data_IF_152842851892
#
_entry.id   IF_152842851892
#
_cell.length_a   1.000
_cell.length_b   1.000
_cell.length_c   1.000
_cell.angle_alpha   90.00
_cell.angle_beta   90.00
_cell.angle_gamma   90.00
#
_symmetry.space_group_name_H-M   'P 1'
#
loop_
_entity.id
_entity.type
_entity.pdbx_description
1 polymer ?
#
# COMPACT_ATOMS: atom_id res chain seq x y z
N UNK A 1 18.55 -2.64 -34.44
CA UNK A 1 19.58 -3.72 -34.46
C UNK A 1 19.46 -4.59 -35.36
N UNK A 2 18.10 -5.19 -35.16
CA UNK A 2 17.64 -6.36 -36.16
C UNK A 2 17.58 -6.32 -37.88
N UNK A 3 17.76 -5.17 -38.43
CA UNK A 3 17.86 -4.53 -39.91
C UNK A 3 19.19 -5.05 -40.43
N UNK A 4 20.35 -4.49 -38.94
CA UNK A 4 21.98 -4.17 -39.61
C UNK A 4 22.02 -6.20 -39.24
N UNK A 5 22.09 -6.68 -38.85
CA UNK A 5 21.81 -8.27 -38.64
C UNK A 5 21.22 -8.67 -40.02
N UNK A 6 20.17 -8.44 -39.91
CA UNK A 6 20.04 -9.04 -41.77
C UNK A 6 20.53 -8.59 -42.92
N UNK A 7 21.23 -7.31 -42.97
CA UNK A 7 21.75 -6.76 -44.23
C UNK A 7 23.09 -7.91 -44.13
N UNK A 8 23.33 -8.17 -42.85
CA UNK A 8 24.76 -8.40 -42.99
C UNK A 8 24.56 -10.12 -43.09
N UNK A 9 23.44 -10.43 -43.04
CA UNK A 9 22.99 -12.18 -42.96
C UNK A 9 22.79 -12.33 -44.85
N UNK A 10 22.36 -11.15 -45.39
CA UNK A 10 21.73 -11.00 -46.37
C UNK A 10 23.13 -11.23 -47.56
N UNK A 11 24.27 -10.27 -46.92
CA UNK A 11 25.53 -10.04 -47.74
C UNK A 11 26.19 -11.81 -47.54
N UNK A 12 26.37 -12.20 -46.56
CA UNK A 12 26.67 -13.56 -46.42
C UNK A 12 26.22 -14.72 -47.55
N UNK A 13 25.32 -14.62 -47.54
CA UNK A 13 24.10 -15.73 -49.11
C UNK A 13 24.80 -14.78 -49.90
N UNK A 14 25.75 -14.43 -50.40
CA UNK A 14 26.45 -13.58 -51.98
C UNK A 14 25.30 -12.66 -52.60
N UNK A 15 24.67 -11.73 -51.35
CA UNK A 15 23.64 -11.54 -52.19
C UNK A 15 24.26 -9.61 -52.70
N UNK A 16 23.89 -8.90 -54.18
CA UNK A 16 24.68 -8.02 -54.01
C UNK A 16 24.20 -6.78 -53.54
N UNK A 17 25.19 -5.86 -52.71
CA UNK A 17 24.49 -5.05 -51.95
C UNK A 17 23.58 -3.70 -52.81
N UNK A 18 23.53 -3.98 -53.89
CA UNK A 18 22.66 -3.12 -54.48
C UNK A 18 21.07 -3.65 -54.39
N UNK A 19 20.67 -4.97 -54.28
CA UNK A 19 19.97 -5.79 -54.11
C UNK A 19 19.52 -5.48 -52.58
N UNK A 20 20.37 -5.64 -51.83
CA UNK A 20 20.62 -5.51 -50.33
C UNK A 20 20.04 -4.50 -49.95
N UNK A 21 20.40 -2.93 -50.54
CA UNK A 21 19.98 -1.59 -50.35
C UNK A 21 18.42 -1.66 -50.56
N UNK A 22 17.73 -1.87 -51.94
CA UNK A 22 16.88 -2.13 -52.46
C UNK A 22 15.73 -2.80 -51.08
N UNK A 23 15.95 -4.02 -51.32
CA UNK A 23 15.11 -4.41 -49.89
C UNK A 23 14.88 -4.06 -48.91
N UNK A 24 16.36 -3.04 -48.01
CA UNK A 24 16.20 -3.05 -46.88
C UNK A 24 15.48 -1.35 -47.08
N UNK A 25 15.34 -0.52 -48.17
CA UNK A 25 15.23 0.84 -48.01
C UNK A 25 16.19 1.72 -47.55
N UNK A 26 17.55 1.46 -47.45
CA UNK A 26 18.61 1.73 -47.45
C UNK A 26 19.85 2.11 -48.65
N UNK A 27 20.65 3.32 -48.34
CA UNK A 27 21.83 3.27 -49.34
C UNK A 27 22.73 2.64 -49.38
N UNK A 28 22.98 2.25 -50.64
CA UNK A 28 24.40 1.16 -50.53
C UNK A 28 25.36 1.76 -49.92
N UNK A 29 25.79 2.97 -50.09
CA UNK A 29 26.85 3.47 -48.78
C UNK A 29 26.62 2.62 -47.49
N UNK A 30 25.41 2.65 -47.14
CA UNK A 30 25.31 2.07 -45.52
C UNK A 30 24.82 0.78 -45.89
N UNK A 31 24.73 -0.23 -46.49
CA UNK A 31 24.87 -1.43 -46.49
C UNK A 31 26.71 -2.04 -46.76
N UNK A 32 27.22 -1.19 -47.36
CA UNK A 32 28.87 -1.52 -47.17
C UNK A 32 29.67 -1.05 -46.16
N UNK A 33 28.73 -0.18 -45.49
CA UNK A 33 29.58 0.64 -44.04
C UNK A 33 29.13 -0.79 -42.98
N UNK A 34 28.28 -1.52 -42.74
CA UNK A 34 27.57 -2.45 -42.40
C UNK A 34 28.31 -3.40 -42.41
N UNK A 35 28.63 -3.84 -43.98
CA UNK A 35 29.23 -4.99 -43.68
C UNK A 35 30.94 -4.76 -43.92
N UNK A 36 31.52 -3.54 -43.64
CA UNK A 36 33.16 -3.50 -43.33
C UNK A 36 33.29 -3.15 -42.00
N UNK A 37 32.07 -2.91 -41.45
CA UNK A 37 31.96 -2.76 -39.30
C UNK A 37 31.95 -4.09 -39.07
N UNK A 38 30.95 -5.12 -39.74
CA UNK A 38 31.03 -6.02 -38.98
C UNK A 38 32.11 -7.11 -39.80
N UNK A 39 32.97 -7.03 -40.81
CA UNK A 39 33.99 -7.83 -41.27
C UNK A 39 35.02 -7.13 -40.18
N UNK A 40 35.13 -6.02 -39.79
CA UNK A 40 36.42 -5.55 -39.27
C UNK A 40 35.95 -5.94 -37.44
N UNK A 41 35.03 -6.02 -37.03
CA UNK A 41 34.69 -6.06 -35.01
C UNK A 41 34.23 -7.05 -34.77
N UNK A 42 33.28 -8.11 -36.11
CA UNK A 42 32.34 -9.17 -35.77
C UNK A 42 31.23 -9.01 -35.40
N UNK A 43 30.38 -7.74 -35.28
CA UNK A 43 29.32 -7.10 -34.79
C UNK A 43 28.92 -5.44 -35.22
N UNK A 44 27.87 -5.51 -35.37
CA UNK A 44 27.06 -4.35 -35.89
C UNK A 44 26.49 -3.41 -34.88
N UNK A 45 26.74 -3.57 -33.92
CA UNK A 45 26.25 -2.70 -32.61
C UNK A 45 27.33 -1.76 -32.66
N UNK A 46 26.93 -0.40 -32.37
CA UNK A 46 27.78 0.98 -31.80
C UNK A 46 28.54 0.27 -30.52
N UNK A 47 30.10 1.01 -31.45
CA UNK A 47 30.78 0.66 -29.76
C UNK A 47 30.99 1.51 -28.56
N UNK A 48 31.05 0.72 -27.36
CA UNK A 48 30.73 1.43 -26.48
C UNK A 48 32.04 3.07 -26.18
N UNK A 49 31.18 3.87 -25.90
CA UNK A 49 32.40 5.34 -25.70
C UNK A 49 31.48 6.33 -26.74
N UNK A 50 30.91 5.84 -27.80
CA UNK A 50 30.32 6.81 -28.49
C UNK A 50 29.22 7.54 -27.85
N UNK A 51 29.31 9.14 -27.55
CA UNK A 51 28.95 10.14 -26.70
C UNK A 51 29.61 11.10 -25.89
N UNK A 52 28.97 11.81 -25.24
CA UNK A 52 29.91 12.98 -24.72
C UNK A 52 29.96 11.97 -23.32
N UNK A 53 31.57 12.56 -23.04
CA UNK A 53 32.29 12.15 -21.87
C UNK A 53 31.12 12.33 -20.30
N UNK A 54 31.47 11.11 -19.33
CA UNK A 54 30.62 11.06 -18.65
C UNK A 54 31.77 12.48 -17.19
N UNK A 55 30.45 13.40 -17.15
CA UNK A 55 30.80 14.71 -16.55
C UNK A 55 31.09 14.70 -14.75
N UNK A 56 31.03 13.62 -13.98
CA UNK A 56 31.14 13.37 -12.91
C UNK A 56 32.06 11.99 -12.31
N UNK A 57 32.89 11.89 -11.88
CA UNK A 57 33.76 11.02 -11.43
C UNK A 57 33.05 9.68 -10.67
N UNK A 58 33.44 8.63 -10.95
CA UNK A 58 32.79 7.71 -10.11
C UNK A 58 32.54 7.80 -8.10
N UNK A 59 33.73 8.32 -8.20
CA UNK A 59 33.90 8.77 -6.33
C UNK A 59 32.93 10.15 -5.93
N UNK A 60 32.71 10.78 -7.35
CA UNK A 60 31.83 11.90 -6.80
C UNK A 60 30.43 11.24 -6.78
N UNK A 61 30.01 10.61 -7.87
CA UNK A 61 28.93 9.48 -7.71
C UNK A 61 28.54 8.83 -6.57
N UNK A 62 29.19 8.24 -5.92
CA UNK A 62 29.21 7.56 -3.96
C UNK A 62 29.29 8.50 -3.68
N UNK A 63 29.84 10.14 -3.49
CA UNK A 63 29.72 11.02 -2.49
C UNK A 63 27.82 11.43 -2.55
N UNK A 64 27.41 11.31 -4.05
CA UNK A 64 26.14 11.77 -3.88
C UNK A 64 25.13 11.08 -3.89
N UNK A 65 25.59 9.90 -3.99
CA UNK A 65 24.42 8.80 -3.56
C UNK A 65 24.76 8.46 -1.59
N UNK A 66 25.60 8.80 -0.90
CA UNK A 66 25.83 8.18 0.04
C UNK A 66 25.13 9.76 1.29
N UNK A 67 25.12 10.88 0.48
CA UNK A 67 24.55 12.32 1.13
C UNK A 67 22.62 11.86 0.99
N UNK A 68 22.90 10.97 0.08
CA UNK A 68 20.93 11.23 -0.43
C UNK A 68 20.58 9.48 1.33
N UNK A 69 22.05 8.80 0.96
CA UNK A 69 21.60 7.83 2.34
C UNK A 69 21.55 8.16 3.58
N UNK A 70 22.35 8.67 3.76
CA UNK A 70 22.33 9.89 5.32
C UNK A 70 21.02 10.20 5.19
N UNK A 71 20.52 11.01 4.46
CA UNK A 71 19.28 12.38 4.43
C UNK A 71 18.84 12.16 3.06
N UNK A 72 17.72 10.88 3.02
CA UNK A 72 16.29 10.79 2.07
C UNK A 72 15.76 12.14 1.15
N UNK A 73 15.63 13.13 2.21
CA UNK A 73 14.66 14.21 2.30
C UNK A 73 15.33 15.08 1.73
N UNK A 74 16.78 15.29 1.54
CA UNK A 74 17.36 16.24 0.78
C UNK A 74 17.46 16.40 -0.18
N UNK A 75 17.47 17.65 -1.10
CA UNK A 75 16.97 18.20 -2.15
C UNK A 75 18.32 18.05 -2.96
N UNK A 76 18.21 17.76 -4.52
CA UNK A 76 19.45 17.70 -5.50
C UNK A 76 20.36 18.99 -5.11
N UNK A 77 19.56 20.68 -4.99
CA UNK A 77 20.10 21.11 -4.93
C UNK A 77 20.97 21.37 -3.31
N UNK A 78 20.71 21.08 -2.73
CA UNK A 78 21.33 21.29 -1.18
C UNK A 78 22.65 20.10 -1.28
N UNK A 79 22.07 18.82 -2.20
CA UNK A 79 23.47 17.84 -2.60
C UNK A 79 24.68 19.05 -3.46
N UNK A 80 24.24 19.36 -4.06
CA UNK A 80 24.98 19.83 -5.26
C UNK A 80 26.02 20.65 -4.30
N UNK A 81 25.27 22.22 -3.46
CA UNK A 81 26.00 22.83 -2.82
C UNK A 81 27.00 22.39 -1.84
N UNK A 82 26.54 21.59 -1.26
CA UNK A 82 27.42 20.96 -0.12
C UNK A 82 28.36 20.14 -0.40
N UNK A 83 28.55 19.44 -1.65
CA UNK A 83 29.87 19.02 -2.58
C UNK A 83 30.21 19.43 -3.69
N UNK A 84 29.80 21.34 -3.23
CA UNK A 84 30.55 21.67 -4.50
C UNK A 84 30.32 21.27 -5.80
N UNK A 85 29.72 20.81 -6.44
CA UNK A 85 29.46 20.38 -7.62
C UNK A 85 29.43 21.44 -8.98
N UNK A 86 29.81 21.13 -9.81
CA UNK A 86 29.62 21.94 -11.17
C UNK A 86 28.96 21.78 -11.87
N UNK A 87 28.66 20.03 -11.96
CA UNK A 87 27.63 19.50 -12.28
C UNK A 87 25.94 19.62 -12.69
N UNK A 88 25.06 19.71 -13.47
CA UNK A 88 23.96 20.42 -13.81
C UNK A 88 22.83 19.72 -12.90
N UNK A 89 21.96 19.30 -12.32
CA UNK A 89 20.83 18.80 -11.69
C UNK A 89 20.54 17.52 -12.06
N UNK A 90 20.22 17.93 -13.52
CA UNK A 90 19.99 16.61 -14.56
C UNK A 90 20.91 15.90 -14.28
N UNK A 91 22.16 15.96 -14.14
CA UNK A 91 23.05 15.65 -14.26
C UNK A 91 23.09 14.46 -12.96
N UNK A 92 23.21 14.95 -11.99
CA UNK A 92 22.81 14.56 -10.24
C UNK A 92 21.53 13.53 -10.50
N UNK A 93 20.20 13.61 -10.60
CA UNK A 93 19.11 12.79 -11.12
C UNK A 93 19.49 11.84 -12.13
N UNK A 94 20.45 12.11 -12.89
CA UNK A 94 20.49 10.93 -13.95
C UNK A 94 21.66 9.29 -13.13
N UNK A 95 22.90 10.19 -12.42
CA UNK A 95 23.41 9.47 -11.37
C UNK A 95 22.53 8.88 -10.49
N UNK A 96 21.50 9.70 -9.80
CA UNK A 96 20.90 8.57 -8.87
C UNK A 96 19.97 7.65 -9.48
N UNK A 97 19.56 8.05 -10.76
CA UNK A 97 18.46 6.86 -11.21
C UNK A 97 19.45 5.77 -11.93
N UNK A 98 20.88 5.75 -12.29
CA UNK A 98 21.46 4.97 -12.49
C UNK A 98 21.74 3.66 -11.29
N UNK A 99 21.59 4.20 -9.90
CA UNK A 99 21.47 3.11 -9.09
C UNK A 99 20.19 3.66 -8.31
N UNK A 100 19.13 2.85 -9.43
CA UNK A 100 17.98 3.12 -8.73
C UNK A 100 17.69 3.81 -7.70
N UNK A 101 17.92 5.09 -7.64
CA UNK A 101 17.34 5.91 -6.75
C UNK A 101 16.42 6.77 -7.13
N UNK A 102 14.98 6.31 -7.10
CA UNK A 102 13.92 7.21 -7.79
C UNK A 102 13.52 8.18 -6.75
N UNK A 103 13.14 9.53 -7.12
CA UNK A 103 11.85 10.43 -6.32
C UNK A 103 10.37 9.85 -6.02
N UNK A 104 10.33 9.81 -4.81
CA UNK A 104 9.15 9.05 -4.48
C UNK A 104 7.75 10.55 -2.84
N UNK A 105 6.96 10.55 -3.28
CA UNK A 105 6.03 11.17 -2.16
C UNK A 105 6.23 10.55 -0.73
N UNK A 106 7.07 11.00 0.40
CA UNK A 106 6.61 10.40 2.09
C UNK A 106 5.83 10.22 1.80
N UNK A 107 5.44 8.84 2.54
CA UNK A 107 4.12 8.33 2.95
C UNK A 107 4.06 9.31 4.62
N UNK A 108 2.57 10.06 4.61
CA UNK A 108 2.34 10.57 5.91
C UNK A 108 1.91 9.06 6.69
N UNK A 109 2.45 8.81 7.80
CA UNK A 109 2.39 8.02 9.21
C UNK A 109 2.08 8.55 10.16
N UNK A 110 1.24 8.48 11.62
CA UNK A 110 1.61 8.58 12.51
C UNK A 110 3.29 8.39 12.99
N UNK A 111 3.74 9.51 13.75
CA UNK A 111 4.78 9.12 14.27
C UNK A 111 4.97 7.83 15.85
N UNK A 112 5.14 6.52 15.52
CA UNK A 112 5.37 5.67 16.85
C UNK A 112 6.57 5.96 17.75
N UNK A 113 6.26 6.47 19.07
CA UNK A 113 7.19 6.74 20.06
C UNK A 113 7.81 5.87 20.31
N UNK A 114 9.54 5.70 20.79
CA UNK A 114 10.54 5.09 20.97
C UNK A 114 9.60 3.84 21.89
N UNK A 115 9.00 4.50 23.21
CA UNK A 115 8.54 2.90 24.07
C UNK A 115 6.93 2.51 23.44
N UNK A 116 6.19 3.01 22.27
CA UNK A 116 5.48 2.28 21.82
C UNK A 116 5.94 1.09 20.89
N UNK A 117 7.47 1.57 20.01
CA UNK A 117 8.17 0.67 19.61
C UNK A 117 8.51 -0.66 20.29
N UNK A 118 9.06 -0.29 20.98
CA UNK A 118 9.30 -1.05 22.29
C UNK A 118 8.23 -1.83 23.06
N UNK A 119 7.21 -1.92 23.38
CA UNK A 119 5.87 -2.44 23.74
C UNK A 119 5.06 -3.39 22.28
N UNK A 120 5.18 -2.82 20.85
CA UNK A 120 4.83 -3.37 19.18
C UNK A 120 5.62 -4.48 19.55
N UNK A 121 7.35 -4.56 19.81
CA UNK A 121 8.09 -5.74 19.58
C UNK A 121 8.00 -6.67 20.46
N UNK A 122 7.39 -6.27 21.81
CA UNK A 122 7.42 -7.19 22.95
C UNK A 122 6.64 -7.95 22.63
N UNK A 123 5.39 -7.13 21.98
CA UNK A 123 4.02 -8.27 21.86
C UNK A 123 4.06 -9.00 20.69
N UNK A 124 5.26 -8.86 19.76
CA UNK A 124 5.17 -9.31 18.55
C UNK A 124 6.42 -10.66 19.06
N UNK A 125 7.11 -10.25 20.09
CA UNK A 125 7.95 -11.45 20.27
C UNK A 125 7.35 -12.62 21.37
N UNK A 126 6.43 -12.02 21.99
CA UNK A 126 5.76 -13.32 22.75
C UNK A 126 4.53 -13.71 22.17
N UNK A 127 4.10 -13.37 21.10
CA UNK A 127 3.02 -14.17 20.45
C UNK A 127 3.45 -14.80 19.19
N UNK A 128 4.73 -14.68 18.51
CA UNK A 128 5.02 -15.52 17.30
C UNK A 128 5.21 -16.59 17.53
N UNK A 129 5.34 -17.14 18.50
CA UNK A 129 5.10 -18.99 18.11
C UNK A 129 3.68 -19.26 18.73
N UNK A 130 2.84 -18.47 18.70
CA UNK A 130 1.71 -18.92 18.48
C UNK A 130 1.03 -19.28 18.09
N UNK A 131 0.54 -20.71 18.12
CA UNK A 131 -0.52 -21.84 16.99
C UNK A 131 -1.64 -20.83 16.24
N UNK A 132 -1.43 -21.57 14.79
CA UNK A 132 -2.78 -20.50 14.09
C UNK A 132 -4.02 -20.30 14.83
N UNK A 133 -4.42 -21.92 15.65
CA UNK A 133 -5.66 -22.02 16.55
C UNK A 133 -5.81 -20.92 17.50
N UNK A 134 -4.76 -20.77 18.13
CA UNK A 134 -5.13 -19.32 19.26
C UNK A 134 -5.54 -18.41 17.94
N UNK A 135 -4.87 -17.94 17.09
CA UNK A 135 -5.17 -16.77 16.35
C UNK A 135 -6.96 -16.73 15.49
N UNK A 136 -7.11 -18.10 15.51
CA UNK A 136 -8.76 -18.34 15.14
C UNK A 136 -9.38 -17.84 16.31
N UNK A 137 -9.71 -18.20 17.47
CA UNK A 137 -10.22 -17.67 18.38
C UNK A 137 -10.20 -16.31 18.93
N UNK A 138 -9.47 -15.39 18.23
CA UNK A 138 -9.49 -14.19 18.40
C UNK A 138 -10.44 -13.43 17.70
N UNK A 139 -11.91 -12.80 18.10
CA UNK A 139 -12.59 -11.95 18.06
C UNK A 139 -11.32 -10.64 17.89
N UNK A 140 -11.58 -9.81 16.59
CA UNK A 140 -11.05 -8.65 15.88
C UNK A 140 -11.92 -7.80 15.88
N UNK A 141 -11.66 -6.81 16.52
CA UNK A 141 -12.93 -5.17 17.07
C UNK A 141 -12.15 -4.39 16.61
N UNK A 142 -13.10 -3.15 15.79
CA UNK A 142 -12.26 -1.65 16.02
C UNK A 142 -13.43 -1.16 15.61
N UNK A 143 -13.89 0.41 15.57
CA UNK A 143 -14.32 0.96 14.64
C UNK A 143 -13.68 1.65 13.37
N UNK A 144 -15.28 1.71 12.39
CA UNK A 144 -14.48 2.38 11.00
C UNK A 144 -15.52 3.60 11.11
N UNK A 145 -14.88 4.42 9.73
CA UNK A 145 -15.91 5.74 9.53
C UNK A 145 -15.84 5.37 7.93
N UNK A 146 -17.23 5.40 7.34
CA UNK A 146 -17.67 5.50 6.12
C UNK A 146 -17.93 6.53 5.65
N UNK A 147 -17.55 7.07 4.67
CA UNK A 147 -18.27 8.39 3.58
C UNK A 147 -18.92 7.80 2.52
N UNK A 148 -20.45 8.44 2.59
CA UNK A 148 -21.44 8.16 1.58
C UNK A 148 -20.83 8.18 0.14
N UNK A 149 -20.40 9.82 0.51
CA UNK A 149 -19.73 10.39 -1.18
C UNK A 149 -18.25 10.29 -1.21
N UNK A 150 -17.20 8.94 -1.45
CA UNK A 150 -15.59 8.80 -1.19
C UNK A 150 -14.63 10.16 -1.99
N UNK A 151 -14.28 10.87 -1.81
CA UNK A 151 -13.64 12.38 -1.51
C UNK A 151 -12.42 12.15 -1.76
N UNK A 152 -12.01 10.45 -1.95
CA UNK A 152 -10.37 10.33 -2.03
C UNK A 152 -9.73 9.72 -2.59
N UNK A 153 -10.94 8.71 -3.72
CA UNK A 153 -10.67 8.74 -5.00
C UNK A 153 -10.57 9.26 -6.32
N UNK A 154 -9.32 9.97 -6.58
CA UNK A 154 -9.65 10.91 -7.90
C UNK A 154 -9.72 10.19 -8.61
N UNK A 155 -10.79 10.31 -9.45
CA UNK A 155 -11.25 9.32 -10.41
C UNK A 155 -10.79 9.66 -11.89
N UNK A 156 -9.82 8.75 -12.50
CA UNK A 156 -9.21 9.15 -13.82
C UNK A 156 -10.27 9.23 -15.01
N UNK A 157 -10.32 9.89 -15.54
CA UNK A 157 -10.88 9.85 -16.53
C UNK A 157 -10.18 10.02 -18.54
N UNK A 158 -10.58 9.63 -19.12
CA UNK A 158 -10.08 9.46 -20.66
C UNK A 158 -10.61 10.65 -21.25
N UNK A 159 -9.61 11.81 -22.05
CA UNK A 159 -10.27 12.99 -22.55
C UNK A 159 -9.10 13.20 -23.31
N UNK A 160 -8.89 13.88 -24.71
CA UNK A 160 -7.86 14.14 -25.43
C UNK A 160 -7.37 15.56 -24.61
N UNK A 161 -6.36 16.07 -25.34
CA UNK A 161 -5.49 17.26 -24.28
C UNK A 161 -6.38 18.44 -24.81
N UNK A 162 -6.92 18.35 -25.89
CA UNK A 162 -7.19 19.80 -26.55
C UNK A 162 -9.09 19.98 -26.49
N UNK A 163 -9.38 18.67 -25.58
CA UNK A 163 -11.15 18.54 -25.63
C UNK A 163 -11.08 19.31 -24.24
N UNK A 164 -12.09 20.10 -24.12
CA UNK A 164 -12.61 21.21 -23.05
C UNK A 164 -13.42 19.89 -21.85
N UNK A 165 -13.69 20.60 -21.10
CA UNK A 165 -13.61 20.13 -19.62
C UNK A 165 -15.36 19.56 -20.07
N UNK A 166 -16.18 18.88 -20.06
CA UNK A 166 -17.59 17.79 -20.18
C UNK A 166 -17.94 17.83 -18.50
N UNK A 167 -19.08 17.73 -18.26
CA UNK A 167 -19.51 17.08 -16.68
C UNK A 167 -19.27 15.89 -16.95
N UNK A 168 -19.06 14.93 -17.72
CA UNK A 168 -19.10 13.32 -17.84
C UNK A 168 -17.27 13.64 -17.15
N UNK A 169 -16.60 14.13 -17.42
CA UNK A 169 -15.14 14.41 -17.25
C UNK A 169 -14.89 15.02 -15.89
N UNK A 170 -15.97 15.23 -15.16
CA UNK A 170 -16.11 15.93 -13.78
C UNK A 170 -16.56 14.90 -12.73
N UNK A 171 -15.80 15.09 -11.35
CA UNK A 171 -16.21 14.33 -10.42
C UNK A 171 -17.24 15.42 -9.53
N UNK A 172 -18.61 15.16 -9.36
CA UNK A 172 -19.48 15.35 -8.79
C UNK A 172 -19.31 15.72 -7.25
N UNK A 173 -19.35 17.07 -6.96
CA UNK A 173 -18.86 17.23 -5.21
C UNK A 173 -19.83 17.63 -4.89
N UNK A 174 -20.20 17.06 -3.14
CA UNK A 174 -21.27 17.49 -2.92
C UNK A 174 -21.04 19.12 -2.09
N UNK A 175 -21.47 20.15 -1.52
CA UNK A 175 -21.43 21.13 -0.93
C UNK A 175 -21.65 20.35 1.12
N UNK A 176 -20.86 20.48 1.57
CA UNK A 176 -21.39 19.76 2.81
C UNK A 176 -21.20 18.44 3.26
N UNK A 177 -20.46 18.01 2.16
CA UNK A 177 -19.49 16.20 2.34
C UNK A 177 -20.71 14.89 2.61
N UNK A 178 -21.85 14.78 2.08
CA UNK A 178 -22.57 13.63 1.72
C UNK A 178 -22.75 12.69 2.83
N UNK A 179 -22.28 13.40 4.07
CA UNK A 179 -22.36 12.70 5.22
C UNK A 179 -21.73 11.14 5.31
N UNK A 180 -21.55 11.12 6.91
CA UNK A 180 -20.68 9.68 7.21
C UNK A 180 -21.76 8.75 8.29
N UNK A 181 -21.16 7.92 8.32
CA UNK A 181 -21.34 6.79 9.13
C UNK A 181 -20.42 6.39 10.07
N UNK A 182 -20.58 6.22 11.32
CA UNK A 182 -19.54 5.44 12.30
C UNK A 182 -20.15 4.28 12.28
N UNK A 183 -18.99 3.28 12.19
CA UNK A 183 -19.67 1.57 12.48
C UNK A 183 -18.86 0.61 13.61
N UNK A 184 -19.45 0.34 14.50
CA UNK A 184 -18.50 -0.76 15.37
C UNK A 184 -18.88 -2.13 14.66
N UNK A 185 -17.48 -3.55 14.95
CA UNK A 185 -17.42 -4.23 14.17
C UNK A 185 -16.41 -5.37 14.44
N UNK A 186 -17.29 -6.31 14.84
CA UNK A 186 -15.94 -7.76 14.83
C UNK A 186 -16.36 -8.75 14.07
N UNK A 187 -15.17 -9.23 13.72
CA UNK A 187 -14.81 -10.53 13.06
C UNK A 187 -14.24 -11.57 13.23
N UNK A 188 -14.02 -12.63 13.41
CA UNK A 188 -12.91 -14.05 13.63
C UNK A 188 -12.73 -14.79 11.96
N UNK A 189 -11.71 -15.87 12.61
CA UNK A 189 -11.79 -16.99 11.48
C UNK A 189 -13.11 -17.53 11.16
N UNK A 190 -14.21 -17.61 11.97
CA UNK A 190 -15.47 -18.57 11.81
C UNK A 190 -16.59 -17.77 11.03
N UNK A 191 -15.84 -16.54 10.94
CA UNK A 191 -17.23 -15.20 10.11
C UNK A 191 -17.34 -14.07 10.67
N UNK A 192 -18.03 -13.07 10.35
CA UNK A 192 -18.35 -11.65 10.94
C UNK A 192 -19.24 -12.41 11.66
N UNK A 193 -19.06 -10.89 12.97
CA UNK A 193 -20.05 -10.77 13.92
C UNK A 193 -21.18 -9.77 13.56
N UNK A 194 -21.49 -9.04 14.52
CA UNK A 194 -22.75 -8.31 13.91
C UNK A 194 -22.15 -6.71 13.80
N UNK A 195 -22.34 -5.88 12.86
CA UNK A 195 -22.10 -4.35 12.58
C UNK A 195 -22.88 -3.11 13.00
N UNK A 196 -22.71 -2.39 13.93
CA UNK A 196 -23.33 -1.62 14.53
C UNK A 196 -23.19 -0.71 14.26
N UNK A 197 -24.24 0.17 14.38
CA UNK A 197 -23.82 1.88 13.56
C UNK A 197 -23.67 2.43 14.64
N UNK A 198 -22.91 3.56 15.02
CA UNK A 198 -22.29 4.42 16.40
C UNK A 198 -22.55 6.03 16.20
N UNK A 199 -23.93 6.14 16.50
CA UNK A 199 -24.61 7.61 17.03
C UNK A 199 -23.86 8.90 17.82
N UNK A 200 -23.42 9.84 16.97
CA UNK A 200 -22.72 10.89 17.80
C UNK A 200 -21.55 10.55 18.49
N UNK A 201 -20.76 11.14 19.33
CA UNK A 201 -19.55 10.66 19.96
C UNK A 201 -19.42 9.79 20.99
N UNK A 202 -18.50 8.91 20.63
CA UNK A 202 -18.79 7.24 21.65
C UNK A 202 -17.81 7.51 22.87
N UNK A 203 -18.35 7.53 24.28
CA UNK A 203 -18.08 7.18 25.50
C UNK A 203 -17.68 6.21 25.83
N UNK A 204 -17.33 5.92 26.83
CA UNK A 204 -17.18 4.61 27.60
C UNK A 204 -17.84 4.11 27.64
N UNK A 205 -19.24 4.52 28.23
CA UNK A 205 -20.75 4.40 28.24
C UNK A 205 -21.15 3.28 26.91
N UNK A 206 -21.09 4.30 25.76
CA UNK A 206 -21.98 3.73 24.57
C UNK A 206 -21.51 2.74 23.93
N UNK A 207 -19.77 2.59 24.37
CA UNK A 207 -18.90 1.49 23.95
C UNK A 207 -19.52 0.43 24.74
N UNK A 208 -19.67 0.99 26.42
CA UNK A 208 -20.08 -0.83 26.64
C UNK A 208 -21.14 -1.56 26.57
N UNK A 209 -22.16 -0.14 26.16
CA UNK A 209 -23.85 -0.45 25.70
C UNK A 209 -23.85 -1.17 24.51
N UNK A 210 -22.82 -1.03 23.00
CA UNK A 210 -22.22 -1.36 21.85
C UNK A 210 -21.78 -3.09 22.11
N UNK A 211 -21.11 -3.45 23.22
CA UNK A 211 -20.97 -4.54 23.61
C UNK A 211 -22.12 -5.51 24.16
N UNK A 212 -22.68 -5.00 25.35
CA UNK A 212 -23.69 -5.64 25.66
C UNK A 212 -24.88 -6.23 24.65
N UNK A 213 -24.91 -5.10 23.77
CA UNK A 213 -26.25 -5.35 22.31
C UNK A 213 -25.77 -6.29 20.78
N UNK A 214 -24.31 -6.10 21.27
CA UNK A 214 -23.93 -6.73 20.05
C UNK A 214 -22.77 -8.02 19.99
N UNK A 215 -21.94 -8.06 20.94
CA UNK A 215 -21.00 -8.73 21.00
C UNK A 215 -21.54 -10.70 21.32
N UNK A 216 -21.96 -10.93 22.39
CA UNK A 216 -22.84 -11.73 22.49
C UNK A 216 -23.77 -13.05 21.10
N UNK A 217 -24.41 -12.01 20.70
CA UNK A 217 -24.45 -12.29 19.28
C UNK A 217 -23.88 -12.54 18.60
N UNK A 218 -22.91 -11.83 18.30
CA UNK A 218 -21.48 -11.96 17.23
C UNK A 218 -21.05 -13.49 17.80
N UNK A 219 -20.54 -13.49 18.90
CA UNK A 219 -20.40 -14.61 19.14
C UNK A 219 -20.66 -15.93 19.08
N UNK A 220 -22.46 -16.08 19.57
CA UNK A 220 -22.90 -17.11 18.72
C UNK A 220 -22.81 -17.35 17.34
N UNK A 221 -22.90 -16.25 16.52
CA UNK A 221 -23.01 -15.95 15.07
C UNK A 221 -21.68 -16.37 14.26
N UNK A 222 -20.85 -16.50 15.34
CA UNK A 222 -19.77 -17.08 14.97
C UNK A 222 -18.97 -18.42 15.27
N UNK A 223 -20.11 -19.24 16.24
CA UNK A 223 -19.90 -20.53 17.33
C UNK A 223 -18.58 -20.47 18.22
N UNK A 224 -18.43 -19.10 18.90
CA UNK A 224 -17.10 -18.99 19.76
C UNK A 224 -17.59 -18.84 21.13
N UNK A 225 -18.75 -19.26 21.29
CA UNK A 225 -19.63 -19.36 22.82
C UNK A 225 -18.41 -19.76 24.08
N UNK A 226 -17.39 -20.00 23.85
CA UNK A 226 -16.68 -20.81 25.46
C UNK A 226 -15.39 -20.71 25.13
N UNK A 227 -14.53 -20.24 24.17
CA UNK A 227 -12.97 -20.21 24.11
C UNK A 227 -12.95 -19.21 22.70
N UNK A 228 -12.49 -17.96 23.26
CA UNK A 228 -12.32 -16.87 22.33
C UNK A 228 -11.40 -16.12 23.36
N UNK A 229 -10.87 -14.95 22.99
CA UNK A 229 -10.12 -13.27 22.91
C UNK A 229 -10.18 -12.68 22.63
N UNK A 230 -10.95 -11.85 23.08
CA UNK A 230 -11.01 -10.65 22.32
C UNK A 230 -10.32 -9.54 22.11
N UNK A 231 -10.27 -8.93 20.96
CA UNK A 231 -8.88 -7.72 20.42
C UNK A 231 -10.19 -6.28 20.62
N UNK A 232 -9.51 -5.73 21.64
CA UNK A 232 -9.39 -4.31 20.96
C UNK A 232 -8.17 -3.62 21.40
N UNK A 233 -8.31 -1.96 21.14
CA UNK A 233 -7.41 -1.05 20.92
C UNK A 233 -7.19 -0.47 22.50
N UNK A 234 -5.66 0.42 22.04
CA UNK A 234 -5.89 1.10 23.61
C UNK A 234 -6.74 2.18 23.60
N UNK A 235 -8.01 2.32 22.50
CA UNK A 235 -8.37 4.09 22.89
C UNK A 235 -8.94 4.40 24.17
N UNK A 236 -8.32 5.58 25.15
CA UNK A 236 -9.35 5.84 25.98
C UNK A 236 -10.22 5.52 26.30
N UNK A 237 -11.62 5.43 26.09
CA UNK A 237 -12.82 4.61 25.93
C UNK A 237 -12.78 3.33 26.09
N UNK A 238 -11.75 2.70 25.94
CA UNK A 238 -12.02 1.40 25.99
C UNK A 238 -10.51 0.69 26.90
N UNK A 239 -10.22 2.14 27.61
CA UNK A 239 -9.25 1.49 28.84
C UNK A 239 -9.80 2.16 29.95
N UNK A 240 -10.62 3.05 29.76
CA UNK A 240 -11.62 3.57 31.00
C UNK A 240 -11.86 2.85 31.87
N UNK A 241 -11.63 2.83 33.16
CA UNK A 241 -12.17 2.51 34.71
C UNK A 241 -13.58 2.19 34.49
N UNK A 242 -14.41 2.46 33.68
CA UNK A 242 -15.73 1.44 33.63
C UNK A 242 -15.83 0.40 32.97
N UNK A 243 -15.30 0.91 31.64
CA UNK A 243 -14.82 -0.18 30.55
C UNK A 243 -14.14 -1.36 31.32
N UNK A 244 -13.37 -1.48 31.63
CA UNK A 244 -12.23 -2.39 32.43
C UNK A 244 -13.20 -3.05 33.87
N UNK A 245 -14.15 -2.26 34.44
CA UNK A 245 -14.68 -2.75 35.63
C UNK A 245 -15.60 -3.76 34.67
N UNK A 246 -16.17 -3.39 33.69
CA UNK A 246 -17.43 -3.70 32.60
C UNK A 246 -16.73 -5.86 32.40
N UNK A 247 -15.24 -5.43 31.79
CA UNK A 247 -14.52 -7.04 31.32
C UNK A 247 -14.38 -7.69 32.34
N UNK A 248 -14.16 -7.00 33.45
CA UNK A 248 -13.92 -7.74 35.10
C UNK A 248 -15.10 -8.51 35.71
N UNK A 249 -16.32 -8.01 35.19
CA UNK A 249 -17.44 -8.84 35.40
C UNK A 249 -18.10 -9.67 34.91
N UNK A 250 -18.25 -9.27 33.94
CA UNK A 250 -18.59 -10.76 32.43
C UNK A 250 -17.75 -11.36 32.05
N UNK A 251 -16.49 -11.44 32.42
CA UNK A 251 -15.69 -12.35 32.60
C UNK A 251 -14.89 -12.58 31.01
N UNK A 252 -14.67 -11.51 30.21
CA UNK A 252 -14.66 -11.35 28.82
C UNK A 252 -13.02 -11.50 28.73
N UNK A 253 -12.26 -12.19 28.39
CA UNK A 253 -10.57 -12.35 28.09
C UNK A 253 -10.64 -11.14 27.14
N UNK A 254 -9.99 -10.46 27.36
CA UNK A 254 -9.62 -9.22 26.51
C UNK A 254 -7.46 -9.55 26.36
N UNK A 255 -7.31 -9.35 25.34
CA UNK A 255 -6.16 -9.04 24.82
C UNK A 255 -5.34 -8.13 24.99
N UNK A 256 -4.35 -8.04 25.54
CA UNK A 256 -3.17 -7.25 25.81
C UNK A 256 -2.49 -6.49 24.69
N UNK A 257 -3.32 -5.29 24.19
CA UNK A 257 -2.61 -5.38 22.78
C UNK A 257 -1.87 -3.90 22.89
N UNK A 258 -0.89 -3.73 21.98
CA UNK A 258 -0.14 -3.17 22.01
C UNK A 258 -0.21 -1.02 21.31
N UNK A 259 0.09 -0.19 21.40
CA UNK A 259 -0.62 0.81 21.45
C UNK A 259 -0.13 1.25 19.57
N UNK A 260 -1.16 2.19 19.12
CA UNK A 260 -0.47 2.98 17.83
C UNK A 260 -0.12 1.64 16.90
N UNK A 261 -0.70 0.72 17.05
CA UNK A 261 -0.71 -0.46 16.55
C UNK A 261 -1.79 -1.21 15.13
N UNK A 262 -2.64 -0.60 14.41
CA UNK A 262 -3.79 -0.69 13.83
C UNK A 262 -3.23 -1.52 12.58
N UNK A 263 -2.18 -1.19 11.76
CA UNK A 263 -1.38 -2.46 11.04
C UNK A 263 -0.83 -3.99 11.59
N UNK A 264 -1.35 -3.76 12.77
CA UNK A 264 -1.49 -5.47 13.12
C UNK A 264 -3.24 -5.88 13.04
N UNK A 265 -3.43 -4.80 13.32
CA UNK A 265 -5.59 -5.36 13.66
C UNK A 265 -5.64 -5.66 12.16
N UNK A 266 -6.09 -7.21 11.81
CA UNK A 266 -6.59 -7.64 10.76
C UNK A 266 -7.92 -6.79 10.17
N UNK A 267 -9.15 -6.16 11.30
CA UNK A 267 -10.07 -5.57 10.82
C UNK A 267 -10.08 -4.36 9.77
N UNK A 268 -8.35 -3.61 10.15
CA UNK A 268 -8.68 -2.44 9.26
C UNK A 268 -8.38 -2.87 7.39
N UNK A 269 -7.84 -3.87 7.32
CA UNK A 269 -8.17 -4.58 6.11
C UNK A 269 -9.58 -5.14 5.65
N UNK A 270 -10.03 -5.51 6.25
CA UNK A 270 -11.58 -6.02 6.41
C UNK A 270 -12.26 -4.63 6.20
N UNK A 271 -11.94 -3.44 6.91
CA UNK A 271 -12.87 -2.04 6.79
C UNK A 271 -12.49 -1.90 5.43
N UNK A 272 -11.30 -1.97 4.53
CA UNK A 272 -11.13 -1.45 3.10
C UNK A 272 -11.44 -2.53 2.38
N UNK A 273 -11.81 -3.73 2.56
CA UNK A 273 -13.03 -4.66 1.26
C UNK A 273 -13.90 -4.34 1.65
N UNK A 274 -14.43 -4.34 2.52
CA UNK A 274 -15.85 -4.12 2.72
C UNK A 274 -16.39 -2.63 2.11
N UNK A 275 -15.60 -1.35 2.30
CA UNK A 275 -15.63 -0.13 1.52
C UNK A 275 -15.58 -0.05 0.00
N UNK A 276 -14.88 -1.18 -0.72
CA UNK A 276 -15.07 -1.47 -2.22
C UNK A 276 -15.74 -2.57 -2.49
N UNK A 277 -16.56 -3.62 -1.59
CA UNK A 277 -17.70 -4.01 -2.11
C UNK A 277 -18.79 -3.66 -1.81
N UNK A 278 -19.74 -2.42 -1.07
CA UNK A 278 -20.60 -1.69 -0.75
C UNK A 278 -21.07 -1.14 -2.55
N UNK A 279 -22.60 -1.53 -2.24
CA UNK A 279 -23.16 -0.95 -3.71
C UNK A 279 -23.47 0.34 -3.21
N UNK A 280 -22.98 1.54 -3.26
CA UNK A 280 -23.42 2.86 -3.03
C UNK A 280 -24.57 2.99 -4.33
N UNK A 281 -25.26 2.16 -4.73
CA UNK A 281 -25.77 2.94 -6.16
C UNK A 281 -27.23 2.94 -5.65
N UNK A 282 -28.14 4.23 -5.91
CA UNK A 282 -29.45 4.59 -5.35
C UNK A 282 -29.03 5.02 -3.66
N UNK A 283 -28.08 5.10 -2.60
CA UNK A 283 -28.49 5.39 -1.79
C UNK A 283 -28.41 7.05 -1.95
N UNK A 284 -29.00 7.21 -0.68
CA UNK A 284 -29.77 9.12 -0.56
C UNK A 284 -29.72 9.14 0.41
N UNK A 285 -29.70 8.31 1.91
CA UNK A 285 -29.33 8.55 3.12
C UNK A 285 -28.78 7.87 3.68
N UNK A 286 -28.44 8.08 5.10
CA UNK A 286 -27.84 7.63 5.97
C UNK A 286 -28.13 6.17 6.32
N UNK A 287 -29.48 5.69 6.55
CA UNK A 287 -29.79 4.58 6.73
C UNK A 287 -30.26 3.63 5.57
N UNK A 288 -30.51 3.88 4.28
CA UNK A 288 -30.13 3.23 3.15
C UNK A 288 -29.00 2.83 2.98
N UNK A 289 -27.57 4.18 3.60
CA UNK A 289 -26.25 3.53 3.36
C UNK A 289 -25.56 2.37 4.78
N UNK A 290 -26.08 2.78 5.54
CA UNK A 290 -26.05 1.62 6.69
C UNK A 290 -26.74 0.20 6.45
N UNK A 291 -27.80 0.00 5.74
CA UNK A 291 -28.31 -0.95 5.28
C UNK A 291 -27.70 -1.88 4.28
N UNK A 292 -27.23 -0.78 3.07
CA UNK A 292 -26.04 -1.43 2.25
C UNK A 292 -24.61 -1.95 2.83
N UNK A 293 -24.37 -1.49 3.94
CA UNK A 293 -23.40 -1.94 4.60
C UNK A 293 -23.21 -3.01 5.59
N UNK A 294 -24.30 -3.41 6.03
CA UNK A 294 -24.68 -4.54 6.90
C UNK A 294 -24.73 -5.53 5.60
N UNK A 295 -25.70 -5.29 4.50
CA UNK A 295 -25.51 -6.24 3.63
C UNK A 295 -24.44 -6.48 2.91
N UNK A 296 -23.28 -5.97 2.70
CA UNK A 296 -22.14 -6.04 2.32
C UNK A 296 -20.95 -6.83 2.90
N UNK A 297 -21.61 -6.23 4.64
CA UNK A 297 -20.42 -7.41 5.55
C UNK A 297 -21.34 -8.69 5.95
N UNK A 298 -22.64 -8.99 5.96
CA UNK A 298 -22.58 -10.18 6.14
C UNK A 298 -22.40 -11.21 4.62
N UNK A 299 -22.47 -10.44 3.54
CA UNK A 299 -21.94 -11.27 2.37
C UNK A 299 -20.35 -11.23 2.19
N UNK A 300 -19.54 -10.75 3.33
CA UNK A 300 -18.09 -10.85 3.22
C UNK A 300 -17.83 -12.87 2.92
N UNK A 301 -16.68 -12.96 1.94
CA UNK A 301 -16.34 -13.73 1.94
C UNK A 301 -15.57 -14.45 2.99
N UNK A 302 -15.62 -15.74 3.50
CA UNK A 302 -15.59 -16.76 4.97
C UNK A 302 -13.74 -16.38 4.14
N UNK A 303 -13.47 -16.99 3.03
CA UNK A 303 -11.64 -16.86 2.70
C UNK A 303 -10.92 -15.31 2.83
N UNK A 304 -11.43 -14.96 2.81
CA UNK A 304 -10.94 -13.17 2.78
C UNK A 304 -10.97 -13.14 4.56
N UNK A 305 -11.72 -13.50 5.31
CA UNK A 305 -11.43 -14.01 7.06
C UNK A 305 -10.47 -14.54 7.18
N UNK A 306 -10.43 -15.58 6.27
CA UNK A 306 -9.07 -16.85 6.83
C UNK A 306 -7.90 -15.81 6.58
N UNK A 307 -7.66 -15.70 5.25
CA UNK A 307 -6.56 -15.05 4.73
C UNK A 307 -6.03 -14.40 5.98
N UNK A 308 -7.00 -12.96 6.58
CA UNK A 308 -6.59 -12.06 7.21
C UNK A 308 -6.10 -12.67 8.45
N UNK A 309 -6.70 -13.37 8.91
CA UNK A 309 -6.17 -14.06 10.58
C UNK A 309 -4.48 -14.92 10.14
N UNK A 310 -4.67 -15.89 9.31
CA UNK A 310 -2.99 -16.42 8.68
C UNK A 310 -2.60 -15.54 8.39
N UNK A 311 -2.32 -14.17 8.08
CA UNK A 311 -1.24 -13.35 8.18
C UNK A 311 -0.56 -12.63 9.46
N UNK A 312 -1.63 -12.81 10.35
CA UNK A 312 -1.23 -12.74 12.25
C UNK A 312 0.47 -13.20 12.32
N UNK A 313 0.81 -14.20 12.34
CA UNK A 313 2.04 -14.57 12.23
C UNK A 313 3.55 -14.15 11.26
N UNK A 314 2.66 -13.92 10.10
CA UNK A 314 3.77 -12.62 9.19
C UNK A 314 3.74 -11.47 9.82
N UNK A 315 2.65 -10.53 9.89
CA UNK A 315 2.50 -9.46 10.58
C UNK A 315 3.19 -9.09 11.38
N UNK A 316 3.46 -9.91 12.09
CA UNK A 316 4.22 -10.29 13.86
C UNK A 316 5.96 -9.91 13.46
N UNK A 317 6.22 -11.30 12.22
CA UNK A 317 7.48 -11.25 12.19
C UNK A 317 8.09 -9.67 11.57
N UNK A 318 7.15 -9.31 10.69
CA UNK A 318 7.34 -7.94 10.17
C UNK A 318 7.50 -6.91 11.07
N UNK A 319 6.84 -7.14 12.26
CA UNK A 319 7.20 -6.12 13.44
C UNK A 319 8.15 -6.27 13.84
N UNK A 320 9.12 -7.54 14.21
CA UNK A 320 10.16 -7.71 14.50
C UNK A 320 11.05 -6.95 13.69
N UNK A 321 10.90 -7.56 12.61
CA UNK A 321 11.89 -7.41 11.01
C UNK A 321 12.37 -5.31 11.78
N UNK A 322 10.94 -4.79 11.41
CA UNK A 322 11.09 -3.16 11.62
C UNK A 322 11.01 -3.08 13.06
N UNK A 323 11.57 -3.57 13.85
CA UNK A 323 12.11 -3.78 15.43
C UNK A 323 11.22 -2.51 16.20
N UNK A 324 10.06 -2.91 16.32
CA UNK A 324 8.40 -1.99 16.11
C UNK A 324 8.12 -1.40 15.80
N UNK A 325 8.42 -0.93 14.39
CA UNK A 325 8.28 0.19 13.47
C UNK A 325 7.02 0.14 12.61
N UNK A 326 6.30 0.84 12.08
CA UNK A 326 5.20 0.26 11.41
C UNK A 326 5.42 -1.09 10.04
N UNK A 327 4.99 -1.43 9.76
CA UNK A 327 4.64 -2.56 8.96
C UNK A 327 3.59 -2.30 7.53
N UNK A 328 4.03 -2.59 6.38
CA UNK A 328 3.03 -2.79 5.41
C UNK A 328 2.18 -4.13 4.77
N UNK A 329 0.70 -4.04 5.72
CA UNK A 329 -0.04 -4.38 5.88
C UNK A 329 -1.17 -3.15 5.58
#
# INVERSE_FOLDING_TARGET
MQIRNLIVRDAKRNQSQRKIAEKFGVSRGAVQKIILKHQKFGSVADRPGRGAKRKSSARTDDLIIRQIKKDPRTTVRAIKERLDLTISDRTIRRRMAERDLKSYFAKKRPMISKVNKNKRLLFARNHINKPLEFWKHVIWSDESKFELFNKKRRLRVWRKSDEGLQDRHLQPTMKHGGGNIMVWGCFSWFGVGNLAQINGIMTAEGYIDILCENLEESMLKMGLENNYTFQQDNDPKHTAKKTRAFFRSTRIKSMEWPPQSPDLNPIENLWAILDNKVDKTGVTNKQAYFAALQKAWDDLDLQHLRNLVESMPKRLQLVIEAKGGHIKY
#
